data_IF_931692391105
#
_entry.id   IF_931692391105
#
_cell.length_a   1.000
_cell.length_b   1.000
_cell.length_c   1.000
_cell.angle_alpha   90.00
_cell.angle_beta   90.00
_cell.angle_gamma   90.00
#
_symmetry.space_group_name_H-M   'P 1'
#
loop_
_entity.id
_entity.type
_entity.pdbx_description
1 polymer ?
#
# COMPACT_ATOMS: atom_id res chain seq x y z
N UNK A 1 6.21 14.61 -18.58
CA UNK A 1 5.52 14.52 -17.33
C UNK A 1 6.97 15.19 -16.73
N UNK A 2 6.53 16.29 -15.43
CA UNK A 2 7.53 16.89 -14.89
C UNK A 2 7.37 16.38 -13.27
N UNK A 3 8.70 16.16 -12.80
CA UNK A 3 8.50 15.59 -11.33
C UNK A 3 9.39 16.22 -10.10
N UNK A 4 9.54 16.57 -9.19
CA UNK A 4 10.10 16.77 -8.03
C UNK A 4 10.40 16.04 -6.93
N UNK A 5 11.48 16.69 -6.17
CA UNK A 5 12.17 15.77 -4.96
C UNK A 5 11.16 15.67 -4.21
N UNK A 6 10.92 14.57 -3.20
CA UNK A 6 9.69 14.50 -1.98
C UNK A 6 10.59 13.84 -0.86
N UNK A 7 10.37 14.46 -0.24
CA UNK A 7 11.20 13.80 1.43
C UNK A 7 10.96 12.71 1.70
N UNK A 8 9.82 11.74 1.74
CA UNK A 8 9.28 10.33 2.20
C UNK A 8 9.76 10.27 3.90
N UNK A 9 9.77 10.91 4.36
CA UNK A 9 10.07 10.67 5.86
C UNK A 9 9.34 10.08 6.74
N UNK A 10 9.66 9.03 7.54
CA UNK A 10 8.90 8.25 8.55
C UNK A 10 9.09 8.78 10.11
N UNK A 11 7.64 9.08 10.55
CA UNK A 11 7.27 9.04 11.70
C UNK A 11 6.61 8.16 13.33
N UNK A 12 6.72 7.78 14.21
CA UNK A 12 5.84 6.85 15.12
C UNK A 12 5.71 7.75 16.38
N UNK A 13 4.50 7.86 16.56
CA UNK A 13 3.81 8.74 17.63
C UNK A 13 3.13 7.89 18.45
N UNK A 14 3.15 7.60 19.85
CA UNK A 14 2.78 5.79 20.59
C UNK A 14 1.98 7.56 21.86
N UNK A 15 0.58 6.64 22.32
CA UNK A 15 -0.27 8.00 23.11
C UNK A 15 -0.30 7.60 24.47
N UNK A 16 0.27 5.89 24.65
CA UNK A 16 0.08 5.93 26.06
C UNK A 16 1.61 5.77 26.68
N UNK A 17 2.77 5.44 26.02
CA UNK A 17 4.09 5.96 26.22
C UNK A 17 4.71 7.15 25.61
N UNK A 18 3.88 8.29 25.07
CA UNK A 18 4.07 9.28 24.67
C UNK A 18 5.31 9.21 23.83
N UNK A 19 5.96 8.27 23.31
CA UNK A 19 7.41 8.34 22.64
C UNK A 19 6.89 8.70 21.42
N UNK A 20 7.77 9.61 20.91
CA UNK A 20 7.72 10.15 19.38
C UNK A 20 9.19 10.21 18.72
N UNK A 21 9.20 9.93 17.54
CA UNK A 21 10.56 9.96 17.00
C UNK A 21 10.51 9.66 15.20
N UNK A 22 11.77 10.27 14.73
CA UNK A 22 11.30 10.33 13.38
C UNK A 22 12.52 9.93 12.72
N UNK A 23 12.44 9.52 11.46
CA UNK A 23 13.72 8.24 10.82
C UNK A 23 14.67 9.35 10.53
N UNK A 24 14.59 10.52 10.53
CA UNK A 24 15.48 11.95 10.62
C UNK A 24 15.71 12.14 11.70
N UNK A 25 15.28 12.37 12.41
CA UNK A 25 15.56 12.98 13.99
C UNK A 25 14.99 12.04 14.96
N UNK A 26 15.78 10.91 15.09
CA UNK A 26 15.46 9.76 16.48
C UNK A 26 15.17 10.71 17.76
N UNK A 27 15.88 12.01 18.26
CA UNK A 27 16.60 12.25 19.55
C UNK A 27 15.08 13.64 19.22
N UNK A 28 14.09 13.16 18.51
CA UNK A 28 13.47 14.91 18.25
C UNK A 28 12.58 14.96 19.41
N UNK A 29 12.70 14.03 20.52
CA UNK A 29 12.13 14.00 21.72
C UNK A 29 13.04 14.83 23.20
N UNK A 30 13.75 15.37 23.34
CA UNK A 30 15.12 15.72 24.31
C UNK A 30 15.30 14.41 25.38
N UNK A 31 14.03 14.28 26.05
CA UNK A 31 14.16 13.37 27.29
C UNK A 31 14.65 11.58 26.90
N UNK A 32 14.52 11.02 25.29
CA UNK A 32 15.22 10.12 24.29
C UNK A 32 16.63 9.82 24.44
N UNK A 33 17.37 11.30 24.75
CA UNK A 33 18.68 11.25 24.91
C UNK A 33 19.19 10.41 26.28
N UNK A 34 18.38 10.60 27.11
CA UNK A 34 19.00 9.87 28.34
C UNK A 34 18.05 8.45 28.36
N UNK A 35 17.32 8.00 27.60
CA UNK A 35 16.30 6.63 27.56
C UNK A 35 17.12 4.94 27.00
N UNK A 36 17.36 4.28 28.14
CA UNK A 36 18.34 2.89 27.79
C UNK A 36 17.06 2.34 27.02
N UNK A 37 16.11 2.60 26.97
CA UNK A 37 14.45 1.84 26.14
C UNK A 37 14.62 2.48 25.13
N UNK A 38 14.94 3.71 24.61
CA UNK A 38 14.99 4.07 23.23
C UNK A 38 16.58 3.87 22.38
N UNK A 39 17.84 4.19 23.44
CA UNK A 39 18.60 3.25 23.14
C UNK A 39 18.74 1.70 22.55
N UNK A 40 18.19 0.88 23.39
CA UNK A 40 17.54 -0.69 22.78
C UNK A 40 16.67 -0.51 21.13
N UNK A 41 15.61 0.03 21.65
CA UNK A 41 15.24 0.37 20.24
C UNK A 41 15.91 1.00 18.93
N UNK A 42 16.71 1.55 19.00
CA UNK A 42 17.71 2.02 18.35
C UNK A 42 19.06 1.04 17.54
N UNK A 43 18.71 0.23 18.86
CA UNK A 43 19.91 -0.67 18.48
C UNK A 43 19.05 -1.92 17.63
N UNK A 44 17.99 -2.43 17.96
CA UNK A 44 17.24 -3.34 17.48
C UNK A 44 17.46 -3.05 15.64
N UNK A 45 16.61 -1.86 15.73
CA UNK A 45 16.69 -1.10 14.27
C UNK A 45 17.65 -1.05 13.58
N UNK A 46 19.31 -0.49 14.10
CA UNK A 46 20.55 -0.80 13.57
C UNK A 46 20.46 -2.28 12.91
N UNK A 47 19.95 -3.29 14.08
CA UNK A 47 20.31 -5.10 13.73
C UNK A 47 19.44 -5.20 12.69
N UNK A 48 17.90 -4.71 12.73
CA UNK A 48 17.23 -5.45 11.49
C UNK A 48 17.71 -4.59 10.33
N UNK A 49 17.77 -3.55 10.07
CA UNK A 49 18.41 -2.61 9.28
C UNK A 49 19.63 -3.48 8.15
N UNK A 50 20.87 -4.39 9.17
CA UNK A 50 22.31 -4.95 8.60
C UNK A 50 21.57 -6.12 8.67
N UNK A 51 20.94 -6.90 9.01
CA UNK A 51 20.66 -8.98 8.87
C UNK A 51 19.49 -9.10 8.64
N UNK A 52 18.30 -8.33 7.74
CA UNK A 52 17.63 -9.06 7.88
C UNK A 52 17.19 -9.51 6.12
N UNK A 53 18.09 -9.13 5.33
CA UNK A 53 18.73 -9.38 3.86
C UNK A 53 18.98 -10.71 3.91
N UNK A 54 20.01 -11.34 4.41
CA UNK A 54 20.48 -11.97 4.84
C UNK A 54 19.87 -13.61 4.87
N UNK A 55 18.59 -12.85 5.37
CA UNK A 55 17.43 -13.93 6.25
C UNK A 55 16.74 -14.43 4.44
N UNK A 56 16.68 -13.47 3.24
CA UNK A 56 15.90 -14.12 2.24
C UNK A 56 17.22 -15.22 2.02
N UNK A 57 18.01 -15.59 2.03
CA UNK A 57 18.87 -16.75 1.39
C UNK A 57 18.26 -18.23 2.19
N UNK A 58 17.47 -17.70 3.03
CA UNK A 58 17.12 -19.25 3.78
C UNK A 58 15.89 -19.18 3.15
N UNK A 59 15.40 -20.35 2.78
CA UNK A 59 14.24 -21.01 2.18
C UNK A 59 13.22 -21.30 2.71
N UNK A 60 13.69 -21.28 4.49
CA UNK A 60 12.39 -21.71 5.51
C UNK A 60 11.75 -19.97 5.83
N UNK A 61 11.92 -18.96 5.21
CA UNK A 61 11.46 -17.73 5.68
C UNK A 61 10.37 -17.27 4.72
N UNK A 62 10.25 -18.52 3.53
CA UNK A 62 9.14 -18.20 2.43
C UNK A 62 7.85 -18.30 3.30
N UNK A 63 7.66 -19.44 4.18
CA UNK A 63 6.55 -19.61 4.97
C UNK A 63 6.54 -19.37 6.28
N UNK A 64 7.55 -18.21 6.74
CA UNK A 64 7.14 -17.47 7.53
C UNK A 64 6.71 -16.42 7.72
N UNK A 65 5.58 -15.86 8.95
CA UNK A 65 5.03 -14.39 9.17
C UNK A 65 6.09 -13.53 9.54
N UNK A 66 6.05 -12.03 10.04
CA UNK A 66 7.22 -11.44 10.54
C UNK A 66 6.89 -11.98 12.03
N UNK A 67 5.67 -12.12 12.44
CA UNK A 67 5.63 -12.86 14.36
C UNK A 67 6.37 -13.81 14.35
N UNK A 68 6.57 -15.36 13.64
CA UNK A 68 7.52 -16.28 13.91
C UNK A 68 9.02 -15.66 13.61
N UNK A 69 9.39 -14.88 12.74
CA UNK A 69 10.55 -14.32 12.47
C UNK A 69 10.88 -13.58 13.41
N UNK A 70 10.03 -12.93 13.92
CA UNK A 70 10.86 -11.75 14.94
C UNK A 70 10.80 -12.78 16.42
N UNK A 71 10.11 -13.64 16.20
CA UNK A 71 10.05 -14.46 17.85
C UNK A 71 11.47 -15.12 17.42
N UNK A 72 11.47 -16.26 16.58
CA UNK A 72 12.82 -16.99 15.97
C UNK A 72 14.15 -15.91 16.54
N UNK A 73 14.05 -14.97 15.61
CA UNK A 73 15.70 -13.67 15.99
C UNK A 73 15.35 -13.15 16.89
N UNK A 74 15.13 -13.15 18.43
CA UNK A 74 14.64 -12.51 19.15
C UNK A 74 14.54 -10.98 19.35
N UNK A 75 14.01 -10.31 18.61
CA UNK A 75 13.63 -9.46 18.60
C UNK A 75 12.54 -8.78 19.91
N UNK A 76 12.44 -7.78 20.39
CA UNK A 76 12.08 -7.33 21.44
C UNK A 76 10.70 -6.58 21.19
N UNK A 77 9.72 -7.23 21.97
CA UNK A 77 8.01 -6.39 22.23
C UNK A 77 8.42 -4.71 21.47
N UNK A 78 9.26 -4.37 22.36
CA UNK A 78 9.56 -2.83 21.87
C UNK A 78 9.67 -2.23 20.41
N UNK A 79 10.65 -3.17 19.82
CA UNK A 79 11.02 -3.13 18.55
C UNK A 79 9.98 -3.62 17.32
N UNK A 80 9.27 -4.99 18.32
CA UNK A 80 7.90 -5.10 17.26
C UNK A 80 7.43 -3.67 17.09
N UNK A 81 6.79 -3.27 18.30
CA UNK A 81 5.44 -2.13 18.46
C UNK A 81 5.40 -0.99 18.67
N UNK A 82 7.00 -0.34 18.30
CA UNK A 82 7.05 1.28 17.73
C UNK A 82 8.14 0.99 16.66
N UNK A 83 8.34 -0.16 16.12
CA UNK A 83 9.10 0.02 14.41
C UNK A 83 8.48 -1.01 13.76
N UNK A 84 8.31 -1.96 13.47
CA UNK A 84 7.86 -3.08 12.54
C UNK A 84 6.59 -2.99 12.57
N UNK A 85 5.81 -2.92 13.65
CA UNK A 85 4.32 -3.14 13.36
C UNK A 85 3.67 -1.51 12.45
N UNK A 86 4.30 -0.66 12.98
CA UNK A 86 4.21 0.44 12.59
C UNK A 86 4.38 0.64 11.00
N UNK A 87 5.57 0.61 10.84
CA UNK A 87 6.46 0.33 9.67
C UNK A 87 5.61 -0.13 8.56
N UNK A 88 5.11 -1.66 8.84
CA UNK A 88 4.36 -2.30 7.75
C UNK A 88 2.63 -2.08 7.84
N UNK A 89 2.47 -1.49 9.10
CA UNK A 89 0.85 -1.03 8.93
C UNK A 89 0.88 0.62 8.09
N UNK A 90 2.36 1.10 7.86
CA UNK A 90 2.01 2.59 7.01
C UNK A 90 2.07 2.08 5.77
N UNK A 91 3.30 0.68 4.92
CA UNK A 91 3.27 0.69 3.89
C UNK A 91 1.95 0.05 3.27
N UNK A 92 1.32 -1.07 3.48
CA UNK A 92 -0.19 -1.77 3.35
C UNK A 92 -1.06 -1.57 4.04
N UNK A 93 -1.26 -0.26 4.45
CA UNK A 93 -2.24 0.08 5.20
C UNK A 93 -3.11 -0.90 5.84
N UNK A 94 -2.27 -1.82 6.11
CA UNK A 94 -2.94 -3.25 7.39
C UNK A 94 -3.41 -2.74 9.16
N UNK A 95 -4.31 -3.37 9.74
CA UNK A 95 -4.63 -3.26 10.87
C UNK A 95 -3.07 -4.08 11.58
N UNK A 96 -2.65 -2.86 12.53
CA UNK A 96 -1.57 -3.36 13.52
C UNK A 96 -1.75 -4.79 14.03
N UNK A 97 -3.01 -5.01 14.86
CA UNK A 97 -3.14 -6.51 14.47
C UNK A 97 -2.67 -7.43 13.75
N UNK A 98 -2.87 -7.20 12.51
CA UNK A 98 -2.61 -8.53 10.80
C UNK A 98 -1.42 -7.93 10.52
N UNK A 99 -0.71 -6.83 10.88
CA UNK A 99 0.99 -6.79 10.81
C UNK A 99 1.68 -7.50 10.77
N UNK A 100 1.69 -8.56 11.68
CA UNK A 100 2.77 -9.21 11.96
C UNK A 100 2.44 -11.08 10.98
N UNK A 101 1.15 -10.66 10.83
CA UNK A 101 0.95 -11.72 10.02
C UNK A 101 1.46 -11.88 8.42
N UNK A 102 1.68 -11.10 8.34
CA UNK A 102 2.68 -10.44 6.95
C UNK A 102 3.53 -11.19 6.87
N UNK A 103 3.69 -12.12 5.15
CA UNK A 103 5.23 -12.54 5.05
C UNK A 103 6.26 -12.37 5.08
N UNK A 104 7.10 -12.77 5.53
CA UNK A 104 7.99 -12.53 6.26
C UNK A 104 9.44 -11.78 5.41
N UNK A 105 9.59 -13.13 4.39
CA UNK A 105 10.24 -12.70 2.86
C UNK A 105 10.28 -11.88 1.95
N UNK A 106 8.25 -12.07 1.92
CA UNK A 106 8.04 -10.57 1.02
C UNK A 106 8.43 -9.54 1.67
N UNK A 107 8.29 -9.01 2.86
CA UNK A 107 8.24 -7.57 3.21
C UNK A 107 9.54 -7.63 3.71
N UNK A 108 10.82 -8.60 3.60
CA UNK A 108 11.91 -8.21 3.55
C UNK A 108 12.44 -7.60 2.28
N UNK A 109 12.47 -8.77 1.30
CA UNK A 109 12.16 -8.35 -0.15
C UNK A 109 11.58 -7.23 -0.24
N UNK A 110 10.64 -6.56 0.14
CA UNK A 110 10.46 -5.37 -0.04
C UNK A 110 11.06 -4.24 0.22
N UNK A 111 11.31 -4.17 1.66
CA UNK A 111 12.21 -3.37 2.31
C UNK A 111 13.49 -3.27 1.61
N UNK A 112 14.71 -4.47 1.18
CA UNK A 112 14.97 -4.61 0.32
C UNK A 112 15.51 -3.36 -1.17
N UNK A 113 14.12 -3.87 -1.81
CA UNK A 113 14.31 -3.38 -3.16
C UNK A 113 13.85 -1.51 -3.04
N UNK A 114 13.39 -1.38 -1.80
CA UNK A 114 12.53 -0.01 -2.07
C UNK A 114 13.99 0.80 -1.09
N UNK A 115 15.27 0.56 -0.71
CA UNK A 115 16.35 1.11 -0.10
C UNK A 115 15.73 1.50 1.35
N UNK A 116 14.90 0.59 1.92
CA UNK A 116 14.71 0.63 3.50
C UNK A 116 15.61 -0.41 4.48
N UNK A 117 16.35 -1.64 3.69
CA UNK A 117 17.09 -1.99 3.94
C UNK A 117 18.49 -1.19 4.27
N UNK A 118 19.96 -1.49 5.11
CA UNK A 118 20.69 -1.22 5.55
C UNK A 118 20.46 0.50 6.03
N UNK A 119 21.82 1.49 5.56
CA UNK A 119 21.61 2.85 5.79
C UNK A 119 21.62 3.55 4.11
N UNK A 120 21.61 3.43 3.21
CA UNK A 120 20.91 4.13 2.08
C UNK A 120 20.07 4.47 1.89
N UNK A 121 19.73 5.63 1.58
CA UNK A 121 18.42 6.44 1.01
C UNK A 121 18.52 6.44 -0.31
N UNK A 122 16.97 6.03 -1.14
CA UNK A 122 16.23 6.61 -2.44
C UNK A 122 16.02 8.01 -2.38
N UNK A 123 16.20 8.46 -3.40
CA UNK A 123 15.95 10.12 -3.69
C UNK A 123 13.90 9.55 -3.95
N UNK A 124 13.17 10.12 -3.82
CA UNK A 124 12.01 10.02 -3.82
C UNK A 124 11.57 11.44 -4.73
N UNK A 125 10.78 10.68 -5.53
CA UNK A 125 10.14 11.66 -6.26
C UNK A 125 8.60 12.04 -6.30
N UNK A 126 7.72 13.21 -6.61
CA UNK A 126 6.21 13.01 -6.65
C UNK A 126 6.34 13.88 -8.04
N UNK A 127 4.75 13.77 -8.45
CA UNK A 127 4.44 13.93 -9.91
C UNK A 127 4.49 15.98 -9.90
N UNK A 128 4.72 16.83 -10.37
CA UNK A 128 4.66 18.09 -9.73
C UNK A 128 3.27 18.23 -10.68
N UNK A 129 2.11 18.96 -9.83
CA UNK A 129 0.64 19.36 -10.19
C UNK A 129 -0.10 17.76 -9.46
N UNK A 130 0.57 16.73 -9.13
CA UNK A 130 -0.37 15.64 -8.90
C UNK A 130 0.01 14.56 -9.61
N UNK A 131 -0.80 13.24 -9.31
CA UNK A 131 -1.33 12.16 -10.45
C UNK A 131 -2.38 12.53 -11.33
N UNK A 132 -2.98 13.33 -11.18
CA UNK A 132 -4.11 13.60 -12.01
C UNK A 132 -3.47 14.70 -13.26
N UNK A 133 -2.40 14.81 -13.87
CA UNK A 133 -1.26 15.01 -14.33
C UNK A 133 -0.89 14.11 -15.56
N UNK A 134 -0.78 13.18 -15.45
CA UNK A 134 -0.73 12.15 -16.51
C UNK A 134 -2.57 11.51 -16.75
N UNK A 135 -3.44 11.01 -15.52
CA UNK A 135 -4.32 10.82 -15.69
C UNK A 135 -5.05 11.50 -16.86
N UNK A 136 -5.08 12.79 -16.65
CA UNK A 136 -5.40 13.34 -17.55
C UNK A 136 -5.36 13.53 -18.98
N UNK A 137 -3.54 13.22 -19.11
CA UNK A 137 -2.90 13.06 -20.62
C UNK A 137 -3.35 11.22 -21.28
N UNK A 138 -4.35 10.06 -20.18
CA UNK A 138 -4.89 9.50 -20.64
C UNK A 138 -6.32 9.12 -20.59
N UNK A 139 -6.50 10.21 -20.49
CA UNK A 139 -8.08 10.58 -20.97
C UNK A 139 -7.76 11.34 -21.82
N UNK A 140 -7.42 11.92 -21.96
CA UNK A 140 -7.25 12.92 -23.90
C UNK A 140 -6.96 11.95 -24.93
N UNK A 141 -5.97 10.87 -24.42
CA UNK A 141 -5.41 9.95 -25.62
C UNK A 141 -6.62 8.48 -25.87
N UNK A 142 -6.96 8.95 -24.81
CA UNK A 142 -8.25 7.31 -25.01
C UNK A 142 -9.62 7.67 -25.74
N UNK A 143 -10.03 8.94 -25.39
CA UNK A 143 -10.83 10.06 -26.47
C UNK A 143 -12.46 9.06 -26.27
N UNK A 144 -13.13 8.81 -26.96
CA UNK A 144 -14.49 8.23 -27.55
C UNK A 144 -14.12 6.62 -26.64
N UNK A 145 -12.77 6.67 -26.91
CA UNK A 145 -13.03 4.83 -26.17
C UNK A 145 -12.89 4.92 -24.22
N UNK A 146 -13.27 5.89 -23.48
CA UNK A 146 -13.15 6.02 -22.32
C UNK A 146 -14.94 6.33 -22.17
N UNK A 147 -15.17 5.23 -21.61
CA UNK A 147 -16.21 5.08 -20.74
C UNK A 147 -16.54 5.54 -19.77
N UNK A 148 -16.91 6.92 -19.10
CA UNK A 148 -17.21 7.19 -17.43
C UNK A 148 -18.53 7.02 -17.03
N UNK A 149 -18.59 6.80 -15.53
CA UNK A 149 -19.99 6.15 -15.33
C UNK A 149 -20.64 4.87 -15.43
N UNK A 150 -19.89 4.03 -16.41
CA UNK A 150 -20.54 3.33 -16.99
C UNK A 150 -19.97 2.06 -16.54
N UNK A 151 -20.25 0.94 -15.35
CA UNK A 151 -19.55 -0.32 -14.84
C UNK A 151 -19.92 -1.11 -15.59
N UNK A 152 -18.90 -1.98 -15.42
CA UNK A 152 -19.11 -3.64 -15.93
C UNK A 152 -19.70 -4.22 -14.88
N UNK A 153 -20.79 -5.21 -15.14
CA UNK A 153 -21.34 -5.95 -14.42
C UNK A 153 -21.26 -7.31 -14.63
N UNK A 154 -21.54 -8.19 -15.71
CA UNK A 154 -21.09 -8.71 -16.00
C UNK A 154 -20.35 -9.56 -17.35
N UNK A 155 -19.49 -10.46 -17.47
CA UNK A 155 -18.73 -10.52 -18.68
C UNK A 155 -19.14 -12.55 -18.97
N UNK A 156 -19.42 -12.65 -20.02
CA UNK A 156 -19.81 -14.07 -20.52
C UNK A 156 -19.01 -14.23 -21.75
N UNK A 157 -18.85 -15.81 -21.88
CA UNK A 157 -17.78 -15.89 -22.17
C UNK A 157 -18.11 -17.11 -23.08
N UNK A 158 -18.00 -16.95 -24.35
CA UNK A 158 -18.18 -18.23 -25.23
C UNK A 158 -17.02 -18.64 -26.32
N UNK A 159 -17.22 -19.33 -27.20
CA UNK A 159 -16.07 -19.44 -28.52
C UNK A 159 -16.08 -18.57 -29.52
N UNK A 160 -16.73 -18.02 -29.58
CA UNK A 160 -16.14 -16.73 -30.22
C UNK A 160 -16.01 -15.32 -30.09
N UNK A 161 -16.28 -15.06 -28.72
CA UNK A 161 -15.81 -13.84 -28.10
C UNK A 161 -16.34 -13.67 -26.68
N UNK A 162 -16.65 -12.43 -26.02
CA UNK A 162 -17.27 -11.48 -24.68
C UNK A 162 -18.00 -11.18 -25.08
N UNK A 163 -19.23 -11.42 -24.35
CA UNK A 163 -20.25 -10.41 -24.12
C UNK A 163 -20.28 -9.55 -22.65
N UNK A 164 -20.20 -8.24 -22.91
CA UNK A 164 -20.16 -7.62 -22.07
C UNK A 164 -21.49 -6.48 -21.20
N UNK A 165 -22.27 -7.12 -19.99
CA UNK A 165 -23.02 -5.99 -19.74
C UNK A 165 -22.91 -5.14 -18.63
N UNK A 166 -23.29 -3.64 -19.28
CA UNK A 166 -22.81 -2.81 -18.76
C UNK A 166 -23.81 -2.42 -17.45
N UNK A 167 -23.69 -1.20 -16.74
CA UNK A 167 -24.45 -0.47 -16.08
C UNK A 167 -25.80 0.56 -16.24
N UNK A 168 -25.77 0.69 -17.55
CA UNK A 168 -26.88 1.04 -18.66
C UNK A 168 -27.77 -0.13 -19.26
N UNK A 169 -27.48 -1.47 -18.64
CA UNK A 169 -28.26 -2.64 -19.39
C UNK A 169 -28.15 -3.16 -20.60
N UNK A 170 -27.35 -2.04 -21.47
CA UNK A 170 -26.67 -2.82 -22.62
C UNK A 170 -25.62 -3.59 -22.60
N UNK A 171 -25.30 -4.41 -23.85
CA UNK A 171 -24.83 -5.86 -23.92
C UNK A 171 -23.76 -5.37 -25.20
N UNK A 172 -22.67 -5.55 -24.97
CA UNK A 172 -21.34 -4.89 -25.95
C UNK A 172 -20.53 -6.35 -26.02
N UNK A 173 -19.99 -6.63 -27.66
CA UNK A 173 -19.41 -7.87 -28.04
C UNK A 173 -18.21 -7.49 -28.25
N UNK A 174 -17.20 -8.06 -28.05
CA UNK A 174 -16.10 -7.90 -27.73
C UNK A 174 -15.16 -9.71 -28.02
N UNK A 175 -13.86 -9.39 -28.52
CA UNK A 175 -12.88 -10.33 -28.77
C UNK A 175 -12.31 -10.99 -27.50
N UNK A 176 -11.70 -9.83 -27.04
CA UNK A 176 -11.09 -10.56 -25.42
C UNK A 176 -11.45 -9.57 -24.22
N UNK A 177 -10.94 -9.82 -23.47
CA UNK A 177 -11.48 -9.29 -22.15
C UNK A 177 -9.79 -8.74 -21.25
N UNK A 178 -9.91 -7.56 -20.98
CA UNK A 178 -8.77 -7.27 -20.08
C UNK A 178 -9.26 -6.89 -18.57
N UNK A 179 -9.45 -6.93 -17.33
CA UNK A 179 -9.88 -6.97 -16.22
C UNK A 179 -8.66 -6.29 -15.22
N UNK A 180 -8.82 -5.09 -15.49
CA UNK A 180 -7.93 -4.24 -14.73
C UNK A 180 -8.16 -4.06 -13.24
N UNK A 181 -9.43 -4.58 -12.94
CA UNK A 181 -9.69 -4.22 -11.11
C UNK A 181 -9.15 -4.94 -10.42
N UNK A 182 -9.54 -4.85 -9.21
CA UNK A 182 -9.57 -5.61 -7.87
C UNK A 182 -10.29 -7.36 -8.52
N UNK A 183 -9.12 -7.83 -7.96
CA UNK A 183 -9.26 -9.60 -8.11
C UNK A 183 -10.61 -10.06 -7.94
N UNK A 184 -11.35 -9.77 -6.42
CA UNK A 184 -11.79 -10.33 -6.32
C UNK A 184 -13.33 -9.45 -7.05
N UNK A 185 -13.59 -8.20 -7.53
CA UNK A 185 -14.27 -7.78 -8.22
C UNK A 185 -14.34 -8.13 -9.93
N UNK A 186 -13.03 -8.41 -10.06
CA UNK A 186 -12.91 -9.21 -11.24
C UNK A 186 -13.40 -10.93 -11.53
N UNK A 187 -13.71 -11.57 -10.22
CA UNK A 187 -14.01 -12.79 -10.42
C UNK A 187 -15.57 -12.81 -10.18
N UNK A 188 -16.00 -11.25 -9.16
CA UNK A 188 -17.57 -11.10 -9.34
C UNK A 188 -17.85 -10.98 -10.62
N UNK A 189 -17.21 -9.99 -11.63
CA UNK A 189 -17.50 -9.44 -12.66
C UNK A 189 -17.97 -11.15 -13.87
N UNK A 190 -17.26 -12.03 -13.57
CA UNK A 190 -17.22 -13.45 -14.63
C UNK A 190 -18.55 -14.27 -14.46
N UNK A 191 -19.16 -14.68 -15.48
CA UNK A 191 -20.45 -15.59 -15.07
C UNK A 191 -19.93 -16.46 -15.09
N UNK A 192 -19.09 -17.19 -15.54
CA UNK A 192 -18.89 -18.68 -15.45
C UNK A 192 -17.15 -18.73 -15.23
N UNK A 193 -16.67 -17.66 -14.18
CA UNK A 193 -15.15 -18.44 -13.51
C UNK A 193 -15.19 -19.69 -13.22
N UNK A 194 -14.02 -19.92 -14.49
CA UNK A 194 -13.91 -21.67 -14.09
C UNK A 194 -13.12 -21.65 -12.48
N UNK A 195 -12.80 -23.11 -11.84
CA UNK A 195 -12.06 -23.17 -10.73
C UNK A 195 -10.55 -22.62 -10.30
N UNK A 196 -10.51 -22.63 -11.78
CA UNK A 196 -8.45 -21.92 -11.57
C UNK A 196 -8.44 -20.12 -11.28
N UNK A 197 -10.22 -20.09 -11.52
CA UNK A 197 -9.95 -18.49 -11.66
C UNK A 197 -10.65 -17.99 -10.28
N UNK A 198 -11.22 -18.98 -9.53
CA UNK A 198 -12.20 -19.08 -8.93
C UNK A 198 -11.21 -18.79 -7.27
N UNK A 199 -10.25 -20.06 -7.38
CA UNK A 199 -9.05 -20.69 -6.56
C UNK A 199 -8.14 -19.35 -6.37
N UNK A 200 -7.54 -18.51 -7.47
CA UNK A 200 -6.57 -17.80 -7.49
C UNK A 200 -6.78 -15.98 -7.17
N UNK A 201 -8.49 -16.28 -8.19
CA UNK A 201 -8.65 -14.39 -7.78
C UNK A 201 -9.38 -14.49 -6.73
N UNK A 202 -9.95 -15.59 -5.96
CA UNK A 202 -10.66 -15.80 -4.39
C UNK A 202 -9.43 -15.40 -4.11
N UNK A 203 -8.53 -15.76 -3.90
CA UNK A 203 -6.76 -15.73 -2.61
C UNK A 203 -7.01 -14.56 -2.03
N UNK A 204 -7.68 -13.36 -2.83
CA UNK A 204 -6.94 -11.55 -2.57
C UNK A 204 -8.44 -11.41 -1.57
N UNK A 205 -8.29 -10.98 -0.20
CA UNK A 205 -8.99 -10.11 0.57
C UNK A 205 -8.64 -8.63 0.22
N UNK A 206 -9.60 -8.07 1.08
CA UNK A 206 -9.21 -6.56 1.30
C UNK A 206 -10.15 -5.82 2.19
N UNK A 207 -9.16 -4.79 2.59
CA UNK A 207 -9.77 -3.86 3.85
C UNK A 207 -10.40 -2.69 3.46
N UNK A 208 -10.92 -1.63 3.97
CA UNK A 208 -11.69 -0.76 3.97
C UNK A 208 -11.17 0.56 4.82
N UNK A 209 -10.50 0.93 4.22
CA UNK A 209 -9.66 1.76 5.07
C UNK A 209 -10.37 3.75 4.57
N UNK A 210 -10.50 4.50 5.85
CA UNK A 210 -11.22 5.88 5.74
C UNK A 210 -10.40 6.81 5.55
N UNK A 211 -10.44 7.44 4.47
CA UNK A 211 -9.05 8.77 4.13
C UNK A 211 -10.14 9.94 4.39
N UNK A 212 -9.56 10.74 4.65
CA UNK A 212 -9.48 12.61 5.05
C UNK A 212 -8.52 12.76 4.72
N UNK A 213 -8.86 13.98 3.75
CA UNK A 213 -8.40 14.92 3.40
C UNK A 213 -8.84 16.25 4.29
N UNK A 214 -7.20 17.02 5.06
CA UNK A 214 -7.64 18.20 6.04
C UNK A 214 -6.59 19.42 6.24
N UNK A 215 -7.01 20.34 7.03
CA UNK A 215 -6.25 21.04 7.64
C UNK A 215 -5.92 21.13 9.11
N UNK A 216 -6.35 20.55 9.47
CA UNK A 216 -6.52 20.11 10.93
C UNK A 216 -4.63 19.50 11.21
N UNK A 217 -4.46 19.92 11.79
CA UNK A 217 -2.81 19.24 12.13
C UNK A 217 -2.54 18.44 13.73
N UNK A 218 -3.46 19.17 14.78
CA UNK A 218 -3.06 18.45 15.69
C UNK A 218 -3.49 16.72 15.61
N UNK A 219 -3.35 15.96 14.48
CA UNK A 219 -3.14 14.65 14.52
C UNK A 219 -1.44 14.71 14.04
N UNK A 220 -0.85 15.67 13.49
CA UNK A 220 0.73 15.85 13.48
C UNK A 220 1.45 15.30 14.57
N UNK A 221 2.55 15.00 14.81
CA UNK A 221 3.75 14.52 16.10
C UNK A 221 3.77 16.16 17.13
N UNK A 222 3.40 16.06 18.57
CA UNK A 222 3.65 17.47 18.82
C UNK A 222 5.03 17.66 19.02
N UNK A 223 5.84 16.69 19.13
CA UNK A 223 7.20 17.61 18.65
C UNK A 223 6.84 17.56 17.65
N UNK A 224 7.50 19.14 16.99
CA UNK A 224 7.48 19.73 15.60
C UNK A 224 9.21 19.00 14.71
N UNK A 225 9.80 18.28 15.74
CA UNK A 225 10.86 17.43 14.97
C UNK A 225 10.91 16.31 14.64
N UNK A 226 9.66 15.63 15.23
CA UNK A 226 8.77 14.44 14.84
C UNK A 226 8.31 14.04 13.94
N UNK A 227 7.62 14.96 13.21
CA UNK A 227 6.88 15.69 12.40
C UNK A 227 7.70 15.05 11.03
N UNK A 228 6.83 14.08 9.95
CA UNK A 228 7.38 13.35 8.90
C UNK A 228 6.90 13.69 7.88
N UNK A 229 6.91 13.03 6.76
CA UNK A 229 5.95 13.01 5.63
C UNK A 229 4.70 11.99 5.70
N UNK A 230 5.23 10.69 6.40
CA UNK A 230 4.21 9.99 7.28
C UNK A 230 4.45 9.74 8.21
N UNK A 231 3.15 9.95 9.21
CA UNK A 231 2.93 9.77 10.76
C UNK A 231 2.24 8.90 11.37
N UNK A 232 2.71 7.38 11.52
CA UNK A 232 2.43 6.64 12.48
C UNK A 232 1.91 7.07 13.83
N UNK A 233 0.53 7.16 13.85
CA UNK A 233 -0.11 7.32 15.26
C UNK A 233 -0.45 5.82 15.77
N UNK A 234 -0.17 5.53 17.26
CA UNK A 234 -0.51 4.73 18.26
C UNK A 234 -1.28 4.90 19.28
N UNK A 235 -2.76 4.88 19.38
CA UNK A 235 -3.28 5.35 20.94
C UNK A 235 -2.62 4.71 22.00
N UNK A 236 -2.57 3.25 21.92
CA UNK A 236 -1.93 2.72 22.87
C UNK A 236 -1.00 1.32 22.19
N UNK A 237 0.43 1.29 22.55
CA UNK A 237 1.28 0.44 22.35
C UNK A 237 0.94 -0.67 23.09
N UNK A 238 0.38 -0.91 23.90
CA UNK A 238 -0.37 -2.49 25.20
C UNK A 238 -0.77 -2.98 24.38
N UNK A 239 -1.78 -2.43 23.29
CA UNK A 239 -3.06 -3.28 22.51
C UNK A 239 -2.68 -3.30 21.05
N UNK A 240 -2.78 -4.30 20.48
CA UNK A 240 -2.01 -3.99 18.58
C UNK A 240 -3.69 -3.74 17.99
N UNK A 241 -4.89 -3.96 19.05
CA UNK A 241 -6.36 -3.48 18.09
C UNK A 241 -6.28 -2.15 17.47
N UNK A 242 -7.40 -1.71 16.23
CA UNK A 242 -7.73 -1.15 15.73
C UNK A 242 -7.33 -0.88 14.65
N UNK A 243 -7.93 0.24 13.03
CA UNK A 243 -7.19 0.55 12.36
C UNK A 243 -6.09 0.75 12.07
N UNK A 244 -5.09 1.58 11.07
CA UNK A 244 -4.01 1.60 11.04
C UNK A 244 -4.11 2.86 10.94
N UNK A 245 -3.72 3.77 11.35
CA UNK A 245 -3.53 5.39 11.41
C UNK A 245 -2.09 6.12 10.74
N UNK A 246 -2.50 6.69 10.06
CA UNK A 246 -1.21 7.35 9.21
C UNK A 246 -1.88 9.12 8.83
N UNK A 247 -1.22 9.89 9.42
CA UNK A 247 -0.93 10.84 8.92
C UNK A 247 -0.49 11.72 7.84
N UNK A 248 -0.41 12.00 6.95
CA UNK A 248 0.43 12.30 5.50
C UNK A 248 0.35 13.64 5.40
N UNK A 249 1.54 14.00 5.85
CA UNK A 249 1.63 15.55 5.68
C UNK A 249 2.07 15.74 4.03
N UNK A 250 1.28 16.56 3.45
CA UNK A 250 1.28 16.52 1.58
C UNK A 250 2.07 17.42 1.65
N UNK A 251 2.15 18.83 2.17
CA UNK A 251 3.60 20.07 2.05
C UNK A 251 5.05 19.04 1.78
N UNK A 252 5.48 18.04 2.80
CA UNK A 252 6.33 17.82 2.73
C UNK A 252 6.60 16.80 1.76
N UNK A 253 5.04 15.77 1.63
CA UNK A 253 5.33 14.56 0.47
C UNK A 253 5.41 15.27 -0.80
N UNK A 254 4.14 16.07 -1.04
CA UNK A 254 4.42 16.82 -2.62
C UNK A 254 5.34 17.70 -2.38
N UNK A 255 5.85 18.30 -1.65
CA UNK A 255 6.56 19.83 -1.86
C UNK A 255 5.90 20.87 -2.24
N UNK A 256 4.74 21.04 -1.13
CA UNK A 256 3.95 22.52 -1.80
C UNK A 256 3.99 23.32 -1.02
N UNK A 257 4.35 24.80 -1.23
CA UNK A 257 4.68 26.06 -0.71
C UNK A 257 3.81 26.38 -0.45
N UNK A 258 2.89 26.40 0.03
CA UNK A 258 1.73 26.77 0.87
C UNK A 258 2.12 27.09 2.40
N UNK A 259 1.26 27.87 2.88
CA UNK A 259 0.95 28.49 4.36
C UNK A 259 0.54 27.58 5.29
N UNK A 260 -0.50 27.21 4.43
CA UNK A 260 -1.94 25.97 4.64
C UNK A 260 -1.01 25.09 4.55
N UNK A 261 -1.22 24.08 5.76
CA UNK A 261 -0.66 22.63 6.23
C UNK A 261 -1.72 21.43 5.81
N UNK A 262 -1.54 20.60 4.69
CA UNK A 262 -2.38 19.97 3.82
C UNK A 262 -2.32 19.00 4.56
N UNK A 263 -3.15 17.84 5.08
CA UNK A 263 -3.28 16.32 5.97
C UNK A 263 -4.30 15.51 5.11
N UNK A 264 -3.32 14.24 5.03
CA UNK A 264 -4.40 13.38 4.69
C UNK A 264 -4.33 12.03 6.06
N UNK A 265 -5.33 11.60 6.53
CA UNK A 265 -5.32 10.90 7.70
C UNK A 265 -6.10 9.83 7.27
N UNK A 266 -5.59 8.87 7.96
CA UNK A 266 -6.55 7.26 7.35
C UNK A 266 -6.79 6.85 9.28
N UNK A 267 -8.39 6.79 8.85
CA UNK A 267 -9.47 5.93 9.86
C UNK A 267 -9.14 7.01 11.42
N UNK A 268 -9.32 7.80 11.48
CA UNK A 268 -9.69 8.64 12.43
C UNK A 268 -9.95 10.01 12.19
N UNK A 269 -11.14 10.17 11.37
CA UNK A 269 -12.13 10.97 11.14
C UNK A 269 -12.79 11.64 12.31
N UNK A 270 -12.93 10.79 13.00
CA UNK A 270 -13.74 11.23 14.84
C UNK A 270 -13.07 12.35 15.34
N UNK A 271 -11.67 11.94 14.93
CA UNK A 271 -10.36 13.19 15.94
C UNK A 271 -10.35 14.36 15.04
N UNK A 272 -10.78 14.65 13.87
CA UNK A 272 -10.84 15.65 13.10
C UNK A 272 -11.90 17.04 13.27
N UNK A 273 -11.21 18.18 13.45
CA UNK A 273 -12.27 19.14 13.32
C UNK A 273 -12.79 19.30 12.27
N UNK A 274 -14.19 18.81 12.45
CA UNK A 274 -15.16 19.11 10.79
C UNK A 274 -15.21 20.23 10.06
N UNK A 275 -14.95 21.23 10.84
CA UNK A 275 -14.40 22.73 9.64
C UNK A 275 -12.91 22.93 9.09
N UNK A 276 -12.40 21.62 9.04
CA UNK A 276 -11.03 21.56 8.63
C UNK A 276 -11.04 20.33 7.52
N UNK A 277 -12.09 19.73 7.61
CA UNK A 277 -12.17 18.42 6.89
C UNK A 277 -12.48 19.23 5.20
N UNK A 278 -11.45 18.90 4.18
CA UNK A 278 -11.99 19.47 2.41
C UNK A 278 -12.49 18.38 1.70
N UNK A 279 -12.04 16.69 2.01
CA UNK A 279 -12.62 15.99 1.37
C UNK A 279 -12.54 14.63 2.23
N UNK A 280 -13.14 13.59 1.79
CA UNK A 280 -13.55 12.11 2.56
C UNK A 280 -13.44 11.54 1.28
N UNK A 281 -12.67 9.91 1.53
CA UNK A 281 -12.89 9.23 0.60
C UNK A 281 -12.70 7.76 1.20
N UNK A 282 -13.27 6.23 1.04
CA UNK A 282 -13.04 5.10 1.17
C UNK A 282 -11.91 4.62 0.00
N UNK A 283 -11.20 3.74 0.86
CA UNK A 283 -9.79 3.06 -0.19
C UNK A 283 -10.19 1.68 0.42
N UNK A 284 -10.11 0.71 -0.44
CA UNK A 284 -9.98 -0.68 -0.52
C UNK A 284 -8.57 -1.25 -0.42
N UNK A 285 -7.62 -1.63 0.55
CA UNK A 285 -6.30 -1.84 -0.03
C UNK A 285 -6.35 -3.60 0.69
N UNK A 286 -5.66 -3.74 -0.70
CA UNK A 286 -5.29 -5.78 -0.07
C UNK A 286 -4.45 -5.95 0.73
N UNK A 287 -4.58 -7.18 1.30
CA UNK A 287 -4.09 -7.75 2.32
C UNK A 287 -3.28 -9.11 2.00
N UNK A 288 -1.90 -8.92 2.16
CA UNK A 288 -1.07 -9.68 1.67
C UNK A 288 -1.17 -10.89 2.70
N UNK A 289 -1.30 -12.39 2.13
CA UNK A 289 -1.10 -13.06 3.33
C UNK A 289 -0.18 -14.29 2.55
N UNK A 290 0.12 -15.56 3.09
CA UNK A 290 0.35 -16.81 2.48
C UNK A 290 0.21 -17.07 1.40
N UNK A 291 -1.42 -17.11 1.51
CA UNK A 291 -2.35 -17.70 0.53
C UNK A 291 -2.52 -16.80 -0.51
N UNK A 292 -2.47 -15.59 -0.31
CA UNK A 292 -3.05 -14.73 -1.60
C UNK A 292 -0.67 -14.11 -2.20
N UNK A 293 0.03 -14.75 -1.97
CA UNK A 293 1.29 -14.40 -2.37
C UNK A 293 1.15 -16.12 -3.12
N UNK A 294 1.01 -17.16 -2.42
CA UNK A 294 1.19 -18.55 -3.21
C UNK A 294 -0.13 -18.23 -4.57
N UNK A 295 -1.39 -17.60 -4.46
CA UNK A 295 -2.17 -17.71 -5.46
C UNK A 295 -1.75 -16.19 -6.83
N UNK A 296 -0.76 -14.98 -5.94
CA UNK A 296 0.02 -14.50 -7.03
C UNK A 296 1.01 -14.92 -7.90
N UNK A 297 1.41 -15.70 -7.18
CA UNK A 297 2.56 -16.38 -8.01
C UNK A 297 1.79 -17.04 -9.54
N UNK A 298 0.16 -17.71 -9.39
CA UNK A 298 -0.39 -18.30 -10.44
C UNK A 298 -0.94 -17.19 -11.56
N UNK A 299 -1.14 -16.07 -10.60
CA UNK A 299 -2.11 -14.94 -12.08
C UNK A 299 -1.51 -14.86 -13.08
N UNK A 300 0.04 -14.97 -13.71
CA UNK A 300 0.40 -14.96 -15.19
C UNK A 300 0.04 -16.12 -15.58
N UNK A 301 -0.39 -17.05 -15.31
CA UNK A 301 -1.12 -18.56 -15.94
C UNK A 301 -1.98 -18.20 -16.40
N UNK A 302 -3.26 -17.34 -15.57
CA UNK A 302 -4.43 -16.71 -16.16
C UNK A 302 -4.61 -16.19 -17.67
N UNK A 303 -3.55 -15.50 -17.54
CA UNK A 303 -3.91 -14.56 -18.98
C UNK A 303 -3.68 -15.31 -20.14
N UNK A 304 -4.80 -14.65 -21.00
CA UNK A 304 -5.18 -15.44 -22.71
C UNK A 304 -5.75 -16.29 -22.40
N UNK A 305 -5.93 -17.31 -21.38
CA UNK A 305 -7.18 -18.12 -21.13
C UNK A 305 -8.36 -17.46 -21.61
N UNK A 306 -9.04 -18.68 -22.28
CA UNK A 306 -10.70 -18.08 -22.37
C UNK A 306 -10.83 -16.46 -23.02
N UNK A 307 -9.98 -15.81 -23.43
CA UNK A 307 -9.80 -14.46 -24.09
C UNK A 307 -9.97 -13.43 -23.06
N UNK A 308 -9.93 -13.92 -22.09
CA UNK A 308 -9.38 -12.91 -20.83
C UNK A 308 -7.87 -12.54 -20.22
N UNK A 309 -7.84 -11.34 -19.84
CA UNK A 309 -6.57 -10.95 -19.06
C UNK A 309 -6.85 -10.46 -17.78
N UNK A 310 -5.82 -10.71 -16.98
CA UNK A 310 -6.03 -9.58 -16.04
C UNK A 310 -4.97 -8.74 -15.56
N UNK A 311 -4.83 -6.98 -15.11
CA UNK A 311 -4.00 -7.04 -14.87
C UNK A 311 -4.42 -5.89 -13.34
N UNK A 312 -3.53 -5.38 -12.54
CA UNK A 312 -3.18 -4.78 -11.22
C UNK A 312 -2.03 -4.70 -10.58
N UNK A 313 -2.27 -3.73 -9.62
CA UNK A 313 -1.51 -3.92 -8.70
C UNK A 313 -0.95 -4.91 -7.90
N UNK A 314 -1.82 -6.17 -7.51
CA UNK A 314 -1.51 -7.02 -7.26
C UNK A 314 -1.04 -8.15 -7.90
N UNK A 315 -0.72 -7.84 -9.15
CA UNK A 315 0.50 -8.81 -10.11
C UNK A 315 1.75 -8.57 -9.12
N UNK A 316 1.79 -7.24 -8.23
CA UNK A 316 3.57 -7.67 -7.63
C UNK A 316 3.38 -6.88 -6.40
N UNK A 317 4.15 -5.66 -5.78
CA UNK A 317 4.22 -5.06 -4.69
C UNK A 317 2.70 -4.65 -4.01
N UNK A 318 1.44 -4.33 -4.97
CA UNK A 318 0.89 -3.70 -4.35
C UNK A 318 1.08 -1.84 -4.95
N UNK A 319 1.64 -1.65 -5.29
CA UNK A 319 2.10 -0.21 -5.65
C UNK A 319 1.65 0.35 -7.53
N UNK A 320 2.00 1.80 -7.75
CA UNK A 320 1.57 1.98 -9.04
C UNK A 320 2.57 1.40 -10.34
N UNK A 321 3.67 0.96 -9.86
CA UNK A 321 4.60 0.46 -11.02
C UNK A 321 4.23 -1.22 -11.06
N UNK A 322 3.53 -2.00 -10.10
CA UNK A 322 3.39 -3.05 -10.60
C UNK A 322 1.82 -3.20 -11.45
N UNK A 323 0.62 -2.12 -10.80
CA UNK A 323 -0.28 -1.82 -11.91
C UNK A 323 -0.21 -1.11 -13.43
N UNK A 324 0.77 -0.57 -13.44
CA UNK A 324 1.05 -0.23 -14.82
C UNK A 324 2.34 -1.02 -15.28
N UNK A 325 3.30 -1.51 -15.36
CA UNK A 325 3.64 -3.03 -15.24
C UNK A 325 2.69 -4.21 -16.04
N UNK A 326 2.28 -4.67 -15.41
CA UNK A 326 1.23 -5.92 -15.64
C UNK A 326 0.35 -5.13 -16.70
N UNK A 327 -0.23 -3.89 -17.06
CA UNK A 327 -1.62 -3.63 -17.98
C UNK A 327 -0.32 -3.67 -19.31
N UNK A 328 1.02 -3.34 -19.41
CA UNK A 328 2.01 -2.93 -20.06
C UNK A 328 2.47 -4.74 -20.70
N UNK A 329 2.21 -5.65 -19.69
CA UNK A 329 2.63 -7.09 -19.84
C UNK A 329 1.28 -7.80 -21.01
N UNK A 330 -0.19 -6.91 -20.32
CA UNK A 330 -1.25 -7.85 -21.32
C UNK A 330 -1.14 -7.16 -22.44
N UNK A 331 -0.97 -5.85 -22.59
CA UNK A 331 -0.87 -5.22 -23.79
C UNK A 331 0.06 -5.75 -25.42
N UNK A 332 1.43 -6.35 -24.34
CA UNK A 332 2.27 -6.42 -25.24
C UNK A 332 1.66 -8.16 -25.87
N UNK A 333 1.52 -8.79 -24.72
CA UNK A 333 0.35 -10.24 -25.13
C UNK A 333 -0.33 -10.12 -26.00
N UNK A 334 -0.83 -8.88 -26.09
CA UNK A 334 -2.26 -8.91 -27.72
C UNK A 334 -1.55 -7.64 -28.58
N UNK A 335 -0.01 -7.81 -28.68
CA UNK A 335 0.40 -7.61 -30.28
C UNK A 335 0.76 -5.91 -29.95
N UNK A 336 0.44 -5.10 -28.90
CA UNK A 336 1.20 -3.76 -28.64
C UNK A 336 1.93 -3.75 -27.56
N UNK A 337 3.06 -3.70 -28.12
CA UNK A 337 4.53 -3.61 -27.04
C UNK A 337 4.82 -1.94 -27.00
N UNK A 338 5.28 -1.97 -25.97
CA UNK A 338 5.77 -0.79 -25.32
C UNK A 338 6.87 0.24 -26.37
#
# INVERSE_FOLDING_TARGET
MRTQDSEMSFSVSCGRCALEYSGQRPFAQRRNLRSPRFASLLYEIGRWLRTARASLDRADYERHTLGEYLAERGYSPRFRDHFLIPLTSALWSTAPERALDFPAAYAIRFFEHHGMLGFGRFGWKTVSGGSRTYVRVLEERLGERLHLGLGARAARRDADGIELTTDDGETRRFDALVVATHADQALRLLADPSDEERRVLGAFSYTTNETVLHTDESLLPRSKQARASWNFQRPDCSSATGKPTITYYLNRLQALEEDIHYCVTLNRTADIDPSRVLARFDYLHPLYTLESLAAQRELPGLSGRRRTHYAGAHHGNGFHEDGLASGVRVAASLGAPW
#
